data_IF_129267867759
#
_entry.id   IF_129267867759
#
_cell.length_a   1.000
_cell.length_b   1.000
_cell.length_c   1.000
_cell.angle_alpha   90.00
_cell.angle_beta   90.00
_cell.angle_gamma   90.00
#
_symmetry.space_group_name_H-M   'P 1'
#
loop_
_entity.id
_entity.type
_entity.pdbx_description
1 polymer ?
#
# COMPACT_ATOMS: atom_id res chain seq x y z
N UNK A 1 -3.77 -2.69 21.21
CA UNK A 1 -4.75 -2.56 19.98
C UNK A 1 -4.57 -1.29 19.54
N UNK A 2 -4.52 -0.72 18.02
CA UNK A 2 -4.56 0.85 17.65
C UNK A 2 -5.35 0.09 16.79
N UNK A 3 -6.81 1.12 16.68
CA UNK A 3 -8.19 1.33 16.15
C UNK A 3 -7.92 2.49 14.74
N UNK A 4 -8.18 2.32 13.41
CA UNK A 4 -8.48 3.11 13.02
C UNK A 4 -9.37 3.13 12.04
N UNK A 5 -10.09 4.21 11.28
CA UNK A 5 -11.12 4.16 10.10
C UNK A 5 -10.80 3.43 9.30
N UNK A 6 -12.18 2.71 8.94
CA UNK A 6 -12.11 1.97 7.54
C UNK A 6 -12.65 2.65 6.55
N UNK A 7 -12.09 2.08 5.38
CA UNK A 7 -11.73 2.54 3.93
C UNK A 7 -12.56 1.70 3.52
N UNK A 8 -13.55 2.11 2.85
CA UNK A 8 -14.38 1.48 1.37
C UNK A 8 -13.55 0.90 0.13
N UNK A 9 -14.08 0.29 -0.43
CA UNK A 9 -13.39 -0.93 -1.30
C UNK A 9 -12.75 0.05 -2.76
N UNK A 10 -13.06 0.93 -2.78
CA UNK A 10 -12.18 2.34 -3.35
C UNK A 10 -11.63 3.34 -2.77
N UNK A 11 -11.22 2.97 -1.56
CA UNK A 11 -10.37 3.71 -0.50
C UNK A 11 -10.78 4.74 0.20
N UNK A 12 -12.16 5.38 0.02
CA UNK A 12 -12.65 6.40 0.41
C UNK A 12 -12.97 6.08 1.74
N UNK A 13 -13.34 6.78 2.98
CA UNK A 13 -14.00 6.49 4.13
C UNK A 13 -15.53 5.92 4.21
N UNK A 14 -14.92 4.98 4.77
CA UNK A 14 -16.15 3.58 5.38
C UNK A 14 -17.27 4.60 6.16
N UNK A 15 -18.40 4.45 5.07
CA UNK A 15 -19.72 5.50 6.06
C UNK A 15 -20.85 4.86 6.12
N UNK A 16 -21.51 4.20 7.05
CA UNK A 16 -23.13 3.77 7.16
C UNK A 16 -24.09 4.78 6.61
N UNK A 17 -24.96 3.97 6.45
CA UNK A 17 -26.33 5.25 5.87
C UNK A 17 -26.94 6.06 6.72
N UNK A 18 -26.21 6.14 7.59
CA UNK A 18 -26.28 7.25 9.28
C UNK A 18 -25.44 8.27 8.59
N UNK A 19 -24.30 8.03 7.64
CA UNK A 19 -23.05 8.79 7.57
C UNK A 19 -21.98 8.84 8.95
N UNK A 20 -22.23 7.55 9.59
CA UNK A 20 -21.14 7.41 10.35
C UNK A 20 -19.79 6.42 9.97
N UNK A 21 -18.70 6.60 10.54
CA UNK A 21 -17.18 6.09 9.93
C UNK A 21 -17.40 4.82 11.15
N UNK A 22 -17.29 3.61 10.26
CA UNK A 22 -16.67 2.58 10.42
C UNK A 22 -15.27 2.50 10.85
N UNK A 23 -15.20 1.27 11.86
CA UNK A 23 -13.65 1.35 11.91
C UNK A 23 -12.95 0.16 11.86
N UNK A 24 -11.66 0.06 11.58
CA UNK A 24 -10.80 -1.44 11.66
C UNK A 24 -9.35 -1.31 12.25
N UNK A 25 -9.61 -2.75 13.00
CA UNK A 25 -8.32 -3.04 13.79
C UNK A 25 -7.60 -4.31 13.04
N UNK A 26 -6.35 -5.08 14.23
CA UNK A 26 -5.92 -5.82 13.68
C UNK A 26 -4.99 -6.31 12.37
N UNK A 27 -5.31 -7.25 11.68
CA UNK A 27 -3.62 -7.49 10.66
C UNK A 27 -4.53 -6.46 9.29
N UNK A 28 -6.41 -6.57 9.50
CA UNK A 28 -6.65 -5.86 8.42
C UNK A 28 -6.71 -4.36 8.37
N UNK A 29 -6.36 -3.99 9.51
CA UNK A 29 -5.34 -2.71 9.49
C UNK A 29 -4.61 -2.16 9.05
N UNK A 30 -3.62 -3.35 9.18
CA UNK A 30 -1.94 -3.23 8.49
C UNK A 30 -2.34 -3.41 7.31
N UNK A 31 -3.46 -4.34 6.70
CA UNK A 31 -3.48 -4.03 4.99
C UNK A 31 -3.86 -2.97 4.52
N UNK A 32 -5.19 -2.87 4.88
CA UNK A 32 -5.47 -1.01 4.80
C UNK A 32 -4.42 0.21 4.49
N UNK A 33 -3.86 0.10 5.47
CA UNK A 33 -2.20 1.09 5.58
C UNK A 33 -1.43 1.01 4.60
N UNK A 34 -1.28 -0.75 4.68
CA UNK A 34 -0.21 -0.94 3.19
C UNK A 34 -0.50 -0.13 2.12
N UNK A 35 -1.89 -0.56 1.68
CA UNK A 35 -2.39 0.22 0.61
C UNK A 35 -2.35 1.49 0.40
N UNK A 36 -3.16 1.80 1.74
CA UNK A 36 -2.69 3.66 1.31
C UNK A 36 -1.42 4.07 1.36
N UNK A 37 -0.22 3.51 2.21
CA UNK A 37 1.47 3.60 1.77
C UNK A 37 1.52 3.64 0.23
N UNK A 38 0.66 2.67 -0.29
CA UNK A 38 1.25 2.20 -1.73
C UNK A 38 1.15 3.28 -2.90
N UNK A 39 -0.56 3.10 -2.08
CA UNK A 39 -1.41 4.49 -3.14
C UNK A 39 -0.46 5.71 -3.29
N UNK A 40 -0.52 6.07 -1.86
CA UNK A 40 0.46 7.95 -1.75
C UNK A 40 1.47 7.86 -2.40
N UNK A 41 1.63 9.32 -3.22
CA UNK A 41 2.91 9.72 -4.33
C UNK A 41 3.77 9.99 -2.95
N UNK A 42 5.18 9.84 -3.41
CA UNK A 42 6.00 10.63 -2.62
C UNK A 42 5.74 12.02 -2.42
N UNK A 43 5.74 12.91 -1.30
CA UNK A 43 5.40 14.36 -1.09
C UNK A 43 3.99 14.75 -1.66
N UNK A 44 3.21 14.04 -1.49
CA UNK A 44 1.72 14.15 -2.16
C UNK A 44 1.28 14.98 -0.31
N UNK A 45 1.56 14.46 0.40
CA UNK A 45 1.23 14.55 1.57
C UNK A 45 2.11 16.13 2.92
N UNK A 46 1.41 17.39 2.51
CA UNK A 46 2.12 18.10 3.17
C UNK A 46 3.33 18.05 4.45
N UNK A 47 2.50 17.73 5.41
CA UNK A 47 2.89 17.23 6.73
C UNK A 47 4.03 16.36 7.04
N UNK A 48 4.31 15.64 5.51
CA UNK A 48 5.11 14.64 5.75
C UNK A 48 5.53 14.27 4.18
N UNK A 49 6.16 15.27 3.66
CA UNK A 49 6.76 14.88 2.13
C UNK A 49 7.71 13.48 1.54
N UNK A 50 7.63 12.95 2.92
CA UNK A 50 8.95 11.83 2.92
C UNK A 50 7.88 10.77 2.56
N UNK A 51 6.66 10.67 3.05
CA UNK A 51 5.82 9.43 2.73
C UNK A 51 4.86 9.17 1.62
N UNK A 52 4.91 7.76 1.04
CA UNK A 52 4.70 7.15 -0.30
C UNK A 52 5.52 6.68 -0.58
N UNK A 53 5.07 6.38 -2.20
CA UNK A 53 6.40 5.84 -3.21
C UNK A 53 6.58 6.82 -4.40
N UNK A 54 7.96 6.72 -4.27
CA UNK A 54 8.47 7.26 -5.31
C UNK A 54 8.30 7.31 -6.79
N UNK A 55 7.70 7.31 -6.95
CA UNK A 55 6.50 6.97 -8.31
C UNK A 55 7.14 7.63 -9.71
N UNK A 56 7.32 9.27 -8.99
CA UNK A 56 7.50 9.69 -10.40
C UNK A 56 9.43 9.44 -10.35
N UNK A 57 9.80 9.41 -9.78
CA UNK A 57 11.80 9.36 -9.34
C UNK A 57 11.83 8.04 -10.27
N UNK A 58 11.40 6.97 -9.44
CA UNK A 58 12.36 5.71 -9.45
C UNK A 58 11.35 4.42 -10.06
N UNK A 59 9.89 4.51 -10.37
CA UNK A 59 8.92 3.56 -10.71
C UNK A 59 8.02 4.15 -11.87
N UNK A 60 8.02 4.70 -12.11
CA UNK A 60 7.19 5.46 -13.21
C UNK A 60 8.37 6.03 -14.19
N UNK A 61 9.42 5.37 -14.49
CA UNK A 61 11.16 6.05 -15.36
C UNK A 61 11.00 5.06 -16.60
N UNK A 62 11.74 5.71 -17.16
CA UNK A 62 11.95 4.90 -18.97
C UNK A 62 13.32 3.86 -18.31
N UNK A 63 13.30 3.13 -18.68
CA UNK A 63 13.89 1.67 -18.36
C UNK A 63 13.99 1.91 -16.55
N UNK A 64 12.61 1.22 -16.00
CA UNK A 64 12.50 0.41 -14.74
C UNK A 64 13.70 -0.47 -14.26
N UNK A 65 14.18 -0.33 -13.38
CA UNK A 65 15.19 -1.40 -12.97
C UNK A 65 14.09 -2.45 -11.88
N UNK A 66 14.05 -3.24 -12.09
CA UNK A 66 13.07 -4.51 -11.33
C UNK A 66 13.19 -4.76 -9.99
N UNK A 67 14.69 -4.84 -9.78
CA UNK A 67 14.90 -5.06 -8.42
C UNK A 67 14.68 -3.79 -7.48
N UNK A 68 15.41 -2.96 -7.84
CA UNK A 68 15.24 -1.70 -7.36
C UNK A 68 14.00 -1.26 -7.08
N UNK A 69 12.98 -1.23 -8.02
CA UNK A 69 11.48 -1.27 -7.65
C UNK A 69 10.89 -2.02 -6.32
N UNK A 70 11.00 -3.17 -6.65
CA UNK A 70 10.63 -4.39 -5.82
C UNK A 70 11.28 -4.26 -3.90
N UNK A 71 12.72 -3.46 -4.00
CA UNK A 71 13.01 -3.16 -3.18
C UNK A 71 12.66 -1.74 -2.54
N UNK A 72 12.46 -0.99 -2.88
CA UNK A 72 11.63 0.50 -2.63
C UNK A 72 9.93 -0.65 -2.20
N UNK A 73 9.61 -1.09 -2.61
CA UNK A 73 8.01 -1.56 -2.28
C UNK A 73 8.38 -2.62 -1.22
N UNK A 74 8.95 -2.95 -0.76
CA UNK A 74 9.38 -4.06 0.73
C UNK A 74 9.73 -3.33 1.71
N UNK A 75 10.54 -2.22 1.22
CA UNK A 75 10.64 -1.38 2.36
C UNK A 75 9.90 -0.05 2.86
N UNK A 76 8.82 -0.21 1.54
CA UNK A 76 7.62 0.69 2.28
C UNK A 76 6.17 0.21 2.90
N UNK A 77 6.53 -1.18 1.97
CA UNK A 77 5.74 -1.63 3.20
C UNK A 77 6.27 -2.09 4.47
N UNK A 78 7.21 -2.61 5.00
CA UNK A 78 8.11 -2.90 5.61
C UNK A 78 7.93 -1.75 6.67
N UNK A 79 8.19 -0.59 6.54
CA UNK A 79 7.60 1.04 7.42
C UNK A 79 6.74 1.01 7.83
N UNK A 80 5.96 0.16 7.56
CA UNK A 80 3.96 0.22 8.10
C UNK A 80 4.02 -0.55 9.59
N UNK A 81 3.24 0.82 10.41
CA UNK A 81 3.39 0.06 11.51
C UNK A 81 2.62 -1.26 12.10
N UNK A 82 3.29 -1.81 12.59
CA UNK A 82 2.87 -3.70 12.88
C UNK A 82 3.39 -5.07 11.95
N UNK A 83 3.99 -4.42 10.51
CA UNK A 83 4.78 -5.26 9.87
C UNK A 83 6.29 -5.60 10.58
N UNK A 84 6.30 -6.75 10.97
CA UNK A 84 7.45 -7.56 11.14
C UNK A 84 8.32 -7.91 10.04
N UNK A 85 7.76 -8.44 8.79
CA UNK A 85 8.98 -8.64 7.50
C UNK A 85 7.80 -8.76 6.31
N UNK A 86 8.04 -8.92 5.49
CA UNK A 86 7.81 -9.07 4.30
C UNK A 86 8.36 -10.08 3.44
N UNK A 87 7.71 -11.70 3.49
CA UNK A 87 8.08 -13.22 3.48
C UNK A 87 8.15 -12.88 1.82
N UNK A 88 7.32 -12.50 1.38
CA UNK A 88 7.21 -12.68 -0.32
C UNK A 88 6.92 -11.36 -1.47
N UNK A 89 7.12 -11.16 -2.24
CA UNK A 89 6.76 -10.21 -3.28
C UNK A 89 6.71 -10.43 -4.52
N UNK A 90 5.96 -9.70 -5.23
CA UNK A 90 5.77 -10.07 -6.50
C UNK A 90 4.90 -8.65 -7.28
N UNK A 91 5.78 -8.16 -8.24
CA UNK A 91 5.48 -7.30 -9.32
C UNK A 91 5.48 -7.49 -10.78
N UNK A 92 4.28 -7.42 -11.30
CA UNK A 92 3.21 -7.80 -12.38
C UNK A 92 3.20 -5.90 -13.27
N UNK A 93 3.67 -5.99 -14.33
CA UNK A 93 3.44 -4.93 -14.73
C UNK A 93 2.58 -5.36 -16.44
N UNK A 94 1.70 -4.66 -16.06
CA UNK A 94 0.42 -4.67 -17.49
C UNK A 94 0.54 -3.56 -18.30
N UNK A 95 1.50 -3.07 -19.18
CA UNK A 95 2.03 -1.96 -19.89
C UNK A 95 1.06 -1.45 -20.33
N UNK A 96 0.28 -2.24 -21.52
CA UNK A 96 -0.84 -1.94 -22.49
C UNK A 96 -2.10 -1.63 -21.73
N UNK A 97 -2.62 -2.67 -20.58
CA UNK A 97 -3.42 -1.11 -19.45
C UNK A 97 -2.92 -0.27 -18.35
N UNK A 98 -1.36 -0.01 -18.23
CA UNK A 98 -1.22 0.83 -17.02
C UNK A 98 -1.04 0.45 -15.89
N UNK A 99 -1.28 -0.68 -15.38
CA UNK A 99 -1.79 -1.39 -14.33
C UNK A 99 -0.37 -1.90 -13.94
N UNK A 100 0.01 -1.68 -12.78
CA UNK A 100 0.75 -2.63 -11.72
C UNK A 100 0.41 -3.42 -10.44
N UNK A 101 0.36 -4.81 -10.73
CA UNK A 101 0.04 -5.73 -9.90
C UNK A 101 1.08 -5.93 -8.73
N UNK A 102 0.67 -5.34 -7.66
CA UNK A 102 1.76 -5.80 -6.17
C UNK A 102 1.54 -7.10 -5.51
N UNK A 103 1.60 -7.79 -5.19
CA UNK A 103 1.51 -9.27 -5.16
C UNK A 103 2.38 -9.55 -3.63
N UNK A 104 1.97 -9.03 -2.13
CA UNK A 104 2.69 -9.55 -1.30
C UNK A 104 2.45 -10.25 -0.23
N UNK A 105 2.96 -11.34 0.58
CA UNK A 105 2.68 -11.92 1.98
C UNK A 105 3.55 -11.51 3.34
N UNK A 106 3.03 -10.40 4.02
CA UNK A 106 3.70 -9.85 5.07
C UNK A 106 3.10 -10.34 6.65
N UNK A 107 4.23 -10.70 7.53
CA UNK A 107 4.00 -11.30 8.31
C UNK A 107 4.26 -9.78 9.55
N UNK A 108 3.14 -9.81 10.08
CA UNK A 108 2.53 -8.85 11.02
C UNK A 108 2.08 -9.34 12.42
N UNK A 109 2.64 -8.28 13.81
CA UNK A 109 2.23 -8.54 14.56
C UNK A 109 0.80 -8.97 15.32
N UNK A 110 -0.03 -9.46 14.11
CA UNK A 110 -1.59 -9.83 14.39
C UNK A 110 -1.36 -10.98 13.38
N UNK A 111 -0.26 -11.99 12.96
CA UNK A 111 0.02 -12.68 12.36
C UNK A 111 0.03 -12.45 10.43
N UNK A 112 -0.09 -13.35 9.49
CA UNK A 112 0.59 -13.25 8.40
C UNK A 112 -0.63 -12.80 7.64
N UNK A 113 -0.58 -11.85 6.63
CA UNK A 113 -1.39 -11.87 5.88
C UNK A 113 -0.67 -11.92 4.15
N UNK A 114 -1.65 -11.75 3.54
CA UNK A 114 -1.60 -12.16 1.69
C UNK A 114 -2.42 -11.48 1.14
N UNK A 115 -1.82 -10.04 0.30
CA UNK A 115 -2.91 -9.61 -0.43
C UNK A 115 -2.01 -8.94 -1.62
N UNK A 116 -3.35 -8.59 -2.81
CA UNK A 116 -3.12 -8.14 -4.39
C UNK A 116 -3.32 -6.58 -3.98
N UNK A 117 -2.44 -5.92 -4.45
CA UNK A 117 -2.86 -3.82 -4.54
C UNK A 117 -2.53 -3.82 -6.29
N UNK A 118 -3.52 -3.65 -6.78
CA UNK A 118 -3.50 -3.27 -8.06
C UNK A 118 -3.49 -1.46 -7.92
N UNK A 119 -2.40 -0.91 -8.83
CA UNK A 119 -2.34 0.52 -8.71
C UNK A 119 -2.65 0.84 -10.93
N UNK A 120 -3.08 1.57 -10.80
CA UNK A 120 -3.11 2.37 -12.03
C UNK A 120 -2.98 3.78 -12.44
N UNK A 121 -2.35 3.89 -12.81
CA UNK A 121 -2.55 5.65 -13.12
C UNK A 121 -3.48 5.69 -14.40
N UNK A 122 -4.64 6.42 -13.84
CA UNK A 122 -5.48 7.66 -14.80
C UNK A 122 -4.41 8.41 -16.14
#
# INVERSE_FOLDING_TARGET
MALDLALSADHDLDLDLLGRASFVDGADRIAQQIKTTLLAFMGEWFLDTTFGVPYFEDVLVKSPDRAGIEAIFRARIRAVPGVTQVSAMQLQLERQLRLLRVTYQADTTFGRLERVVSLQTS
#
